data_IF_746356129416
#
_entry.id   IF_746356129416
#
_cell.length_a   1.000
_cell.length_b   1.000
_cell.length_c   1.000
_cell.angle_alpha   90.00
_cell.angle_beta   90.00
_cell.angle_gamma   90.00
#
_symmetry.space_group_name_H-M   'P 1'
#
loop_
_entity.id
_entity.type
_entity.pdbx_description
1 polymer ?
#
# COMPACT_ATOMS: atom_id res chain seq x y z
N UNK A 1 6.48 -0.70 -5.65
CA UNK A 1 7.36 -0.73 -4.99
C UNK A 1 8.27 -2.47 -5.01
N UNK A 2 9.43 -2.16 -5.00
CA UNK A 2 10.71 -3.32 -5.15
C UNK A 2 10.16 -4.10 -3.83
N UNK A 3 11.31 -5.22 -3.89
CA UNK A 3 11.23 -6.12 -3.12
C UNK A 3 12.06 -5.48 -1.59
N UNK A 4 13.23 -4.86 -2.31
CA UNK A 4 14.59 -3.87 -1.30
C UNK A 4 13.10 -2.78 -0.34
N UNK A 5 12.75 -2.08 -1.33
CA UNK A 5 11.59 -0.97 -0.93
C UNK A 5 10.78 -1.68 -0.12
N UNK A 6 10.27 -2.91 -0.22
CA UNK A 6 8.86 -3.67 1.28
C UNK A 6 9.88 -3.69 2.39
N UNK A 7 11.09 -4.41 2.11
CA UNK A 7 12.20 -5.07 3.11
C UNK A 7 12.76 -3.62 4.04
N UNK A 8 13.12 -2.74 3.23
CA UNK A 8 13.43 -1.02 4.31
C UNK A 8 11.95 -0.86 4.68
N UNK A 9 10.67 -0.55 4.33
CA UNK A 9 9.20 -0.01 4.70
C UNK A 9 9.09 -0.87 6.38
N UNK A 10 9.50 -2.50 5.98
CA UNK A 10 8.95 -2.93 7.07
C UNK A 10 10.09 -3.19 8.03
N UNK A 11 11.07 -2.82 8.01
CA UNK A 11 12.46 -2.82 8.33
C UNK A 11 13.15 -4.33 8.90
N UNK A 12 13.03 -4.46 8.29
CA UNK A 12 13.82 -6.27 7.53
C UNK A 12 15.20 -6.30 6.67
N UNK A 13 15.60 -6.74 6.61
CA UNK A 13 17.10 -7.69 6.27
C UNK A 13 16.15 -8.07 4.61
N UNK A 14 16.85 -7.88 3.15
CA UNK A 14 16.06 -8.41 2.04
C UNK A 14 16.74 -9.74 1.79
N UNK A 15 17.21 -10.63 2.42
CA UNK A 15 17.69 -11.92 2.20
C UNK A 15 16.78 -12.67 3.80
N UNK A 16 16.07 -11.73 4.68
CA UNK A 16 15.16 -12.45 5.73
C UNK A 16 13.52 -12.66 4.86
N UNK A 17 13.31 -11.29 4.15
CA UNK A 17 12.29 -11.26 3.49
C UNK A 17 12.11 -12.07 2.37
N UNK A 18 13.41 -12.58 2.14
CA UNK A 18 13.46 -13.70 0.89
C UNK A 18 12.92 -14.99 1.68
N UNK A 19 13.87 -15.12 2.72
CA UNK A 19 13.51 -16.42 3.72
C UNK A 19 11.54 -16.69 3.90
N UNK A 20 11.59 -15.50 4.63
CA UNK A 20 9.31 -15.83 4.38
C UNK A 20 8.56 -16.20 3.38
N UNK A 21 9.16 -15.64 1.95
CA UNK A 21 8.40 -16.16 0.47
C UNK A 21 7.96 -18.03 0.96
N UNK A 22 9.12 -18.47 1.66
CA UNK A 22 9.13 -19.57 2.07
C UNK A 22 8.49 -19.93 3.09
N UNK A 23 9.73 -20.25 4.02
CA UNK A 23 8.89 -20.34 5.13
C UNK A 23 7.84 -19.85 6.04
N UNK A 24 7.23 -18.88 5.37
CA UNK A 24 5.69 -17.98 5.89
C UNK A 24 5.29 -17.41 5.03
N UNK A 25 4.70 -18.26 4.26
CA UNK A 25 3.81 -17.82 3.25
C UNK A 25 2.24 -16.54 3.20
N UNK A 26 1.72 -17.28 4.38
CA UNK A 26 0.68 -16.44 4.83
C UNK A 26 1.09 -14.99 5.57
N UNK A 27 2.16 -14.86 5.84
CA UNK A 27 2.51 -13.58 6.32
C UNK A 27 2.69 -12.77 5.31
N UNK A 28 3.71 -13.32 4.50
CA UNK A 28 3.92 -12.60 2.65
C UNK A 28 2.60 -11.95 2.20
N UNK A 29 1.75 -12.92 2.29
CA UNK A 29 0.32 -12.92 1.81
C UNK A 29 -0.35 -11.43 2.30
N UNK A 30 -0.59 -11.45 3.73
CA UNK A 30 -0.96 -10.13 4.50
C UNK A 30 -0.47 -8.97 4.26
N UNK A 31 1.02 -9.30 3.99
CA UNK A 31 1.84 -7.68 3.58
C UNK A 31 1.13 -7.34 2.43
N UNK A 32 1.19 -8.49 1.14
CA UNK A 32 0.62 -8.06 0.52
C UNK A 32 -0.68 -7.18 -0.15
N UNK A 33 -1.78 -7.95 0.85
CA UNK A 33 -2.77 -7.51 1.05
C UNK A 33 -3.07 -5.97 1.73
N UNK A 34 -2.27 -6.04 2.60
CA UNK A 34 -2.33 -4.67 3.51
C UNK A 34 -1.81 -3.42 2.37
N UNK A 35 -1.03 -3.65 1.81
CA UNK A 35 -0.38 -2.88 0.52
C UNK A 35 -1.23 -2.77 -0.16
N UNK A 36 -1.77 -3.69 -0.92
CA UNK A 36 -2.94 -3.51 -1.91
C UNK A 36 -4.35 -2.37 -1.48
N UNK A 37 -4.26 -2.54 0.32
CA UNK A 37 -5.50 -1.79 0.52
C UNK A 37 -5.41 -0.45 0.86
N UNK A 38 -4.08 0.16 1.09
CA UNK A 38 -3.27 1.44 1.52
C UNK A 38 -3.61 2.06 -0.01
N UNK A 39 -3.46 1.15 -0.96
CA UNK A 39 -2.92 1.90 -2.30
C UNK A 39 -4.54 2.16 -2.77
N UNK A 40 -5.88 1.48 -2.61
CA UNK A 40 -6.82 1.63 -2.43
C UNK A 40 -7.60 2.96 -1.69
N UNK A 41 -7.09 2.94 -0.65
CA UNK A 41 -7.59 3.60 -0.02
C UNK A 41 -7.17 5.50 -0.34
N UNK A 42 -6.35 5.70 -0.76
CA UNK A 42 -5.43 6.84 -1.75
C UNK A 42 -5.81 6.95 -2.85
N UNK A 43 -6.17 5.54 -3.64
CA UNK A 43 -7.58 6.16 -5.27
C UNK A 43 -8.45 6.48 -4.84
N UNK A 44 -9.11 6.06 -3.60
CA UNK A 44 -10.63 6.29 -2.95
C UNK A 44 -10.55 7.77 -2.13
N UNK A 45 -10.01 8.16 -1.80
CA UNK A 45 -9.47 9.60 -1.15
C UNK A 45 -9.15 10.45 -2.46
N UNK A 46 -8.43 10.09 -3.14
CA UNK A 46 -8.57 11.27 -4.72
C UNK A 46 -9.76 11.15 -5.59
N UNK A 47 -10.51 10.08 -5.44
CA UNK A 47 -11.88 10.36 -6.40
C UNK A 47 -12.78 10.70 -5.37
N UNK A 48 -12.88 10.71 -4.23
CA UNK A 48 -13.77 11.93 -3.30
C UNK A 48 -13.14 13.33 -3.72
N UNK A 49 -12.14 13.44 -3.72
CA UNK A 49 -11.72 14.61 -3.64
C UNK A 49 -12.02 15.32 -5.18
N UNK A 50 -11.96 14.85 -6.25
CA UNK A 50 -12.15 14.74 -7.63
C UNK A 50 -13.65 15.27 -7.66
N UNK A 51 -14.68 14.63 -6.90
CA UNK A 51 -15.67 14.41 -6.72
C UNK A 51 -16.31 15.86 -6.07
N UNK A 52 -15.47 16.14 -5.08
CA UNK A 52 -16.14 17.60 -3.99
C UNK A 52 -15.47 18.39 -4.92
N UNK A 53 -14.34 18.82 -5.76
CA UNK A 53 -14.33 20.11 -7.10
C UNK A 53 -15.47 20.42 -7.69
N UNK A 54 -16.62 19.15 -8.19
CA UNK A 54 -17.41 19.41 -8.73
C UNK A 54 -18.83 20.28 -8.16
N UNK A 55 -18.71 19.18 -6.88
CA UNK A 55 -20.09 19.45 -6.05
C UNK A 55 -19.83 20.54 -5.16
N UNK A 56 -19.02 20.74 -4.89
CA UNK A 56 -18.60 22.13 -3.91
C UNK A 56 -17.88 22.81 -4.47
N UNK A 57 -17.87 23.49 -5.76
CA UNK A 57 -17.03 24.92 -6.41
C UNK A 57 -16.82 26.04 -5.31
N UNK A 58 -15.89 25.98 -5.02
CA UNK A 58 -15.60 27.19 -3.86
C UNK A 58 -16.09 28.31 -4.75
N UNK A 59 -16.92 28.86 -4.36
CA UNK A 59 -17.77 30.16 -4.45
C UNK A 59 -16.72 31.20 -4.19
N UNK A 60 -15.64 31.78 -5.14
CA UNK A 60 -14.72 32.87 -5.83
C UNK A 60 -15.29 34.11 -5.51
#
# INVERSE_FOLDING_TARGET
MTKKELAERINIDPKTLKNWETSKPELIKLIYLGLATEEHIKETEKYISNINQYVNPKIK
#
